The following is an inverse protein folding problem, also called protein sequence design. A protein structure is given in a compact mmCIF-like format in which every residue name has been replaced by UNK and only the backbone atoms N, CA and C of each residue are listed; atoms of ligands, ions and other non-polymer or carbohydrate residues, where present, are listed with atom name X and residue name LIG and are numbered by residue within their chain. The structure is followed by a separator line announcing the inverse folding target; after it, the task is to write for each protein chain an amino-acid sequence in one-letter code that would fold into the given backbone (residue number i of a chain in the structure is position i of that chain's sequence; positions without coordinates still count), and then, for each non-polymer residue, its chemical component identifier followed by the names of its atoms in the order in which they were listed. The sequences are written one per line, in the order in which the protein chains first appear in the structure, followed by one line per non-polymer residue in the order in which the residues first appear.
data_IF_143867795091
#
_entry.id   IF_143867795091
#
_cell.length_a   1.000
_cell.length_b   1.000
_cell.length_c   1.000
_cell.angle_alpha   90.00
_cell.angle_beta   90.00
_cell.angle_gamma   90.00
#
_symmetry.space_group_name_H-M   'P 1'
#
loop_
_entity.id
_entity.type
_entity.pdbx_description
1 polymer ?
#
# COMPACT_ATOMS: atom_id res chain seq x y z
N UNK A 1 12.75 -56.18 -2.54
CA UNK A 1 12.58 -54.48 -1.88
C UNK A 1 12.09 -53.54 -3.09
N UNK A 2 11.94 -52.50 -2.42
CA UNK A 2 10.86 -51.86 -2.71
C UNK A 2 11.19 -50.72 -3.91
N UNK A 3 10.35 -50.33 -4.52
CA UNK A 3 10.01 -49.02 -4.86
C UNK A 3 9.17 -48.43 -3.84
N UNK A 4 9.15 -47.64 -3.13
CA UNK A 4 7.69 -46.53 -2.55
C UNK A 4 7.37 -45.80 -3.48
N UNK A 5 6.00 -45.57 -3.87
CA UNK A 5 5.38 -44.66 -4.13
C UNK A 5 4.55 -43.60 -3.02
N UNK A 6 5.72 -42.40 -2.65
CA UNK A 6 5.10 -41.25 -2.34
C UNK A 6 4.39 -40.19 -3.34
N UNK A 7 3.28 -41.01 -3.11
CA UNK A 7 1.94 -39.60 -3.98
C UNK A 7 2.57 -38.52 -3.25
N UNK A 8 3.02 -37.32 -3.62
CA UNK A 8 3.13 -36.04 -2.84
C UNK A 8 1.71 -35.76 -3.10
N UNK A 9 0.79 -35.10 -2.21
CA UNK A 9 -0.39 -34.56 -2.07
C UNK A 9 0.13 -33.18 -2.44
N UNK A 10 -0.20 -33.15 -3.53
CA UNK A 10 0.13 -31.25 -3.99
C UNK A 10 -1.29 -30.40 -3.29
N UNK A 11 -0.34 -29.52 -2.26
CA UNK A 11 -1.12 -28.21 -1.68
C UNK A 11 -1.53 -27.56 -2.59
N UNK A 12 -3.31 -26.88 -1.89
CA UNK A 12 -3.89 -26.22 -2.30
C UNK A 12 -3.78 -25.00 -1.43
N UNK A 13 -2.88 -24.17 -1.21
CA UNK A 13 -3.34 -23.03 -0.44
C UNK A 13 -3.58 -21.95 -1.12
N UNK A 14 -5.23 -22.25 -0.97
CA UNK A 14 -6.33 -20.91 -1.37
C UNK A 14 -6.33 -19.92 -0.65
N UNK A 15 -5.27 -19.06 -0.14
CA UNK A 15 -5.77 -17.97 0.61
C UNK A 15 -6.35 -16.71 -0.29
N UNK A 16 -7.26 -16.96 -0.35
CA UNK A 16 -8.18 -15.56 -0.82
C UNK A 16 -8.06 -15.06 0.72
N UNK A 17 -7.59 -14.53 1.02
CA UNK A 17 -7.41 -13.58 2.11
C UNK A 17 -7.66 -12.08 1.48
N UNK A 18 -8.83 -11.52 1.76
CA UNK A 18 -9.04 -10.08 1.13
C UNK A 18 -10.81 -9.45 1.45
N UNK A 19 -10.72 -9.31 2.58
CA UNK A 19 -11.90 -8.52 2.99
C UNK A 19 -11.48 -7.57 2.83
N UNK A 20 -12.10 -6.81 1.51
CA UNK A 20 -11.70 -5.69 1.43
C UNK A 20 -12.24 -4.74 2.70
N UNK A 21 -11.86 -4.24 3.12
CA UNK A 21 -12.40 -3.15 4.49
C UNK A 21 -13.42 -2.25 3.17
N UNK A 22 -14.19 -2.40 3.53
CA UNK A 22 -15.62 -1.09 3.04
C UNK A 22 -14.54 0.44 2.91
N UNK A 23 -13.92 0.96 1.59
CA UNK A 23 -13.54 1.89 1.52
C UNK A 23 -14.23 2.96 2.11
N UNK A 24 -14.17 4.04 3.43
CA UNK A 24 -14.67 4.39 3.67
C UNK A 24 -14.53 6.23 3.61
N UNK A 25 -15.67 6.59 2.73
CA UNK A 25 -15.57 7.68 1.58
C UNK A 25 -14.91 9.04 2.38
N UNK A 26 -15.53 9.10 3.88
CA UNK A 26 -15.54 10.03 4.80
C UNK A 26 -13.97 10.52 5.49
N UNK A 27 -13.00 9.16 4.92
CA UNK A 27 -11.66 9.39 5.07
C UNK A 27 -11.22 9.52 3.89
N UNK A 28 -11.68 9.84 2.67
CA UNK A 28 -11.05 10.61 1.15
C UNK A 28 -10.97 12.15 0.88
N UNK A 29 -9.72 12.45 0.91
CA UNK A 29 -9.37 14.04 1.40
C UNK A 29 -9.31 14.27 -0.22
N UNK A 30 -9.87 15.60 -0.44
CA UNK A 30 -10.41 16.74 -1.35
C UNK A 30 -8.84 16.87 -1.88
N UNK A 31 -7.68 17.16 -1.31
CA UNK A 31 -6.31 17.66 -1.63
C UNK A 31 -5.88 16.32 -2.32
N UNK A 32 -4.73 16.55 -3.47
CA UNK A 32 -3.42 15.64 -3.73
C UNK A 32 -2.81 15.37 -3.13
N UNK A 33 -3.02 15.75 -1.00
CA UNK A 33 -1.41 15.19 -0.81
C UNK A 33 -2.34 15.25 0.69
N UNK A 34 -2.07 14.53 1.95
CA UNK A 34 -2.11 14.14 2.97
C UNK A 34 -1.14 14.35 3.37
N UNK A 35 -0.84 15.06 5.09
CA UNK A 35 -0.04 14.81 5.94
C UNK A 35 -0.99 14.26 7.23
N UNK A 36 -0.38 12.92 7.85
CA UNK A 36 -1.21 12.16 8.64
C UNK A 36 -0.74 12.67 10.32
N UNK A 37 0.03 13.77 10.49
CA UNK A 37 -0.43 14.21 11.51
C UNK A 37 -1.14 15.77 11.46
N UNK A 38 -1.70 16.03 10.65
CA UNK A 38 -2.40 17.52 9.81
C UNK A 38 -4.11 16.68 9.97
N UNK A 39 -4.51 15.39 10.02
CA UNK A 39 -5.28 14.57 9.47
C UNK A 39 -5.91 13.72 9.90
N UNK A 40 -7.19 13.52 10.00
CA UNK A 40 -7.76 11.62 9.59
C UNK A 40 -7.68 11.27 8.84
N UNK A 41 -7.80 11.85 7.16
CA UNK A 41 -7.76 11.51 6.14
C UNK A 41 -7.12 10.65 5.67
N UNK A 42 -7.10 9.34 4.76
CA UNK A 42 -6.24 8.31 4.44
C UNK A 42 -6.32 7.92 3.23
N UNK A 43 -7.32 8.61 2.31
CA UNK A 43 -7.22 8.32 0.89
C UNK A 43 -6.89 9.20 -0.24
N UNK A 44 -6.56 9.52 -0.82
CA UNK A 44 -6.33 11.02 -2.45
C UNK A 44 -7.75 9.93 -3.37
N UNK A 45 -8.33 10.57 -3.72
CA UNK A 45 -9.11 10.37 -5.40
C UNK A 45 -8.44 11.09 -6.17
N UNK A 46 -8.07 10.78 -7.26
CA UNK A 46 -7.38 10.99 -8.95
C UNK A 46 -8.14 10.14 -9.44
N UNK A 47 -8.71 10.58 -11.24
CA UNK A 47 -8.82 9.77 -12.18
C UNK A 47 -9.89 8.52 -11.58
N UNK A 48 -11.12 8.72 -10.82
CA UNK A 48 -11.92 7.71 -9.99
C UNK A 48 -10.53 6.19 -10.28
N UNK A 49 -9.45 6.48 -9.27
CA UNK A 49 -9.03 5.57 -8.68
C UNK A 49 -8.46 6.21 -7.35
N UNK A 50 -8.28 5.48 -6.69
CA UNK A 50 -8.10 5.74 -4.72
C UNK A 50 -6.79 5.57 -4.14
N UNK A 51 -6.35 5.89 -4.05
CA UNK A 51 -4.92 5.51 -3.26
C UNK A 51 -5.10 5.71 -2.09
N UNK A 52 -5.24 4.79 -0.81
CA UNK A 52 -5.66 4.50 0.40
C UNK A 52 -4.54 4.27 1.03
N UNK A 53 -4.04 4.62 2.38
CA UNK A 53 -2.99 3.82 3.12
C UNK A 53 -4.03 3.48 4.41
N UNK A 54 -3.57 2.62 4.42
CA UNK A 54 -4.48 0.68 4.92
C UNK A 54 -4.37 1.33 6.42
N UNK A 55 -4.75 0.72 7.50
CA UNK A 55 -4.95 0.77 9.41
C UNK A 55 -3.47 0.31 9.84
N UNK A 56 -2.77 -0.40 8.83
CA UNK A 56 -0.87 -0.99 9.92
C UNK A 56 -0.19 0.76 9.22
N UNK A 57 -0.85 1.34 8.48
CA UNK A 57 -0.13 3.10 8.37
C UNK A 57 1.18 2.63 7.68
N UNK A 58 1.05 0.86 6.71
CA UNK A 58 2.78 0.66 6.11
C UNK A 58 2.40 0.71 4.51
N UNK A 59 0.81 0.15 4.56
CA UNK A 59 0.20 -0.35 3.17
C UNK A 59 -0.41 0.84 2.25
N UNK A 60 0.26 0.99 1.03
CA UNK A 60 -0.94 1.55 0.12
C UNK A 60 -1.84 0.54 -0.65
N UNK A 61 -2.73 1.18 -1.31
CA UNK A 61 -3.59 0.32 -1.85
C UNK A 61 -4.11 1.05 -2.89
N UNK A 62 -4.05 0.71 -3.81
CA UNK A 62 -4.96 1.91 -5.37
C UNK A 62 -6.26 0.92 -5.68
N UNK A 63 -7.47 1.54 -5.27
CA UNK A 63 -8.70 1.16 -5.31
C UNK A 63 -9.68 1.60 -6.66
N UNK A 64 -10.13 0.99 -7.59
CA UNK A 64 -11.17 1.42 -9.25
C UNK A 64 -12.46 0.94 -8.57
N UNK A 65 -13.35 1.86 -8.50
CA UNK A 65 -15.01 1.22 -8.20
C UNK A 65 -14.73 0.33 -7.24
N UNK A 66 -14.41 0.78 -5.87
CA UNK A 66 -13.99 -0.73 -5.18
C UNK A 66 -13.15 -1.77 -5.33
N UNK A 67 -12.79 -1.80 -6.62
CA UNK A 67 -11.67 -3.26 -6.47
C UNK A 67 -10.63 -2.89 -6.54
N UNK A 68 -10.04 -3.76 -5.89
CA UNK A 68 -8.13 -3.70 -5.66
C UNK A 68 -7.57 -3.28 -7.00
N UNK A 69 -6.27 -2.70 -7.46
CA UNK A 69 -6.01 -2.71 -8.37
C UNK A 69 -4.83 -2.96 -8.22
N UNK A 70 -4.21 -2.52 -7.39
CA UNK A 70 -2.37 -2.99 -6.74
C UNK A 70 -2.37 -2.61 -5.24
N UNK A 71 -1.52 -3.26 -4.47
CA UNK A 71 -1.32 -2.79 -2.99
C UNK A 71 0.58 -3.15 -2.88
N UNK A 72 0.55 -1.95 -1.91
CA UNK A 72 2.15 -2.35 -1.51
C UNK A 72 2.56 -1.83 -0.56
N UNK A 73 3.46 -2.56 0.53
CA UNK A 73 3.81 -2.23 2.13
C UNK A 73 5.15 -1.47 1.47
N UNK A 74 5.00 -0.74 1.82
CA UNK A 74 5.84 0.74 1.71
C UNK A 74 7.44 0.01 2.33
N UNK A 75 7.04 0.11 3.72
CA UNK A 75 8.36 -0.28 4.70
C UNK A 75 8.87 -1.65 4.41
N UNK A 76 8.06 -2.78 4.08
CA UNK A 76 8.69 -3.95 3.64
C UNK A 76 9.58 -3.66 2.15
N UNK A 77 9.05 -2.84 1.34
CA UNK A 77 9.74 -2.70 0.43
C UNK A 77 11.43 -1.82 0.63
N UNK A 78 10.99 -0.54 1.43
CA UNK A 78 11.61 0.43 1.80
C UNK A 78 12.86 0.10 2.34
N UNK A 79 12.70 -1.19 3.39
CA UNK A 79 12.97 -1.43 4.76
C UNK A 79 12.74 0.02 5.75
N UNK A 80 13.23 -0.88 6.63
CA UNK A 80 12.66 0.16 8.30
C UNK A 80 13.33 1.98 8.31
N UNK A 81 12.93 2.42 9.01
CA UNK A 81 13.19 4.25 8.70
C UNK A 81 14.38 3.94 9.76
N UNK A 82 15.31 4.91 9.50
CA UNK A 82 16.43 5.56 10.34
C UNK A 82 15.79 5.98 11.69
N UNK A 83 15.00 6.97 11.62
CA UNK A 83 14.27 8.01 12.30
C UNK A 83 13.07 7.68 12.38
N UNK A 84 12.23 7.26 13.66
CA UNK A 84 10.95 7.60 13.95
C UNK A 84 9.81 6.17 13.30
N UNK A 85 8.86 6.10 13.42
CA UNK A 85 8.14 4.65 13.44
C UNK A 85 8.06 4.32 12.51
N UNK A 86 7.97 3.04 11.66
CA UNK A 86 8.30 2.37 10.54
C UNK A 86 6.54 3.01 9.99
N UNK A 87 6.42 3.96 9.37
CA UNK A 87 5.04 4.22 9.17
C UNK A 87 5.13 5.33 8.16
N UNK A 88 4.12 5.30 7.22
CA UNK A 88 3.62 6.52 6.28
C UNK A 88 3.34 7.79 6.77
N UNK A 89 4.17 8.87 6.80
CA UNK A 89 3.62 10.00 7.35
C UNK A 89 3.01 10.77 6.33
N UNK A 90 3.31 10.80 4.89
CA UNK A 90 3.03 11.67 4.07
C UNK A 90 2.32 10.88 2.78
N UNK A 91 1.89 11.29 2.12
CA UNK A 91 1.31 10.96 0.55
C UNK A 91 0.69 12.16 -0.02
N UNK A 92 1.51 12.31 -1.22
CA UNK A 92 1.61 13.23 -2.32
C UNK A 92 1.30 12.70 -3.68
N UNK A 93 -0.02 12.65 -4.40
CA UNK A 93 -0.11 12.79 -5.32
C UNK A 93 0.79 13.60 -6.77
N UNK A 94 1.76 12.60 -7.62
CA UNK A 94 2.57 13.81 -8.82
C UNK A 94 2.15 13.09 -9.92
N UNK A 95 1.65 13.70 -10.91
CA UNK A 95 1.48 13.42 -11.97
C UNK A 95 1.34 11.93 -12.24
N UNK A 96 2.50 10.94 -12.50
CA UNK A 96 2.04 9.07 -13.04
C UNK A 96 2.58 8.60 -11.57
N UNK A 97 3.22 9.47 -10.23
CA UNK A 97 4.05 8.46 -8.99
C UNK A 97 2.37 9.53 -7.69
N UNK A 98 2.91 8.47 -7.05
CA UNK A 98 2.84 9.05 -5.16
C UNK A 98 3.95 9.05 -4.71
N UNK A 99 4.25 10.57 -4.45
CA UNK A 99 5.71 10.89 -3.14
C UNK A 99 5.02 10.73 -2.07
N UNK A 100 6.34 9.47 -0.89
CA UNK A 100 5.87 9.33 0.21
C UNK A 100 6.93 9.44 0.96
N UNK A 101 6.30 9.54 1.87
CA UNK A 101 7.37 10.22 3.39
C UNK A 101 7.40 9.25 4.36
N UNK A 102 8.24 8.15 4.53
CA UNK A 102 7.91 7.11 5.90
C UNK A 102 9.29 7.28 7.11
N UNK A 103 8.90 7.25 8.18
CA UNK A 103 9.31 7.56 9.08
C UNK A 103 9.54 8.92 9.22
N UNK A 104 10.57 9.53 9.79
CA UNK A 104 10.90 11.02 9.60
C UNK A 104 11.56 11.97 8.30
N UNK A 105 12.66 11.06 7.90
CA UNK A 105 13.36 11.33 6.48
C UNK A 105 13.72 10.38 5.61
N UNK A 106 12.51 9.41 5.32
CA UNK A 106 12.74 8.38 4.27
C UNK A 106 11.80 8.70 3.37
N UNK A 107 12.20 8.87 2.20
CA UNK A 107 11.17 9.20 1.17
C UNK A 107 11.05 7.73 -0.21
N UNK A 108 10.21 7.73 -0.72
CA UNK A 108 9.51 6.61 -1.42
C UNK A 108 8.96 7.17 -2.53
N UNK A 109 9.28 7.04 -4.19
CA UNK A 109 7.80 7.03 -4.89
C UNK A 109 6.99 5.35 -5.15
N UNK A 110 6.06 5.58 -5.59
CA UNK A 110 4.96 4.54 -6.13
C UNK A 110 4.88 4.75 -7.64
N UNK A 111 5.11 4.38 -8.69
CA UNK A 111 4.07 4.25 -10.20
C UNK A 111 2.85 3.95 -9.43
N UNK A 112 1.39 4.81 -10.35
CA UNK A 112 0.20 4.72 -9.41
C UNK A 112 -0.34 3.78 -10.67
N UNK A 113 0.60 3.13 -11.57
CA UNK A 113 -0.61 2.23 -12.35
C UNK A 113 -0.21 0.40 -12.05
N UNK A 114 1.06 0.36 -11.48
CA UNK A 114 1.12 -1.12 -10.94
C UNK A 114 1.85 -0.73 -9.25
N UNK A 115 1.80 0.24 -8.80
CA UNK A 115 2.32 0.07 -7.66
C UNK A 115 3.66 -0.38 -7.06
N UNK A 116 4.68 -0.40 -7.85
CA UNK A 116 6.15 -0.77 -8.01
C UNK A 116 6.31 0.73 -6.84
N UNK A 117 7.18 0.34 -5.83
CA UNK A 117 7.26 1.20 -4.92
C UNK A 117 9.38 0.89 -4.97
N UNK A 118 9.42 2.57 -4.88
CA UNK A 118 11.27 2.54 -4.92
C UNK A 118 11.54 3.67 -3.84
N UNK A 119 12.26 3.30 -3.24
CA UNK A 119 13.58 3.93 -1.81
C UNK A 119 13.89 5.21 -2.70
N UNK A 120 13.96 6.31 -2.54
CA UNK A 120 14.84 7.50 -3.21
C UNK A 120 15.53 8.71 -2.25
N UNK A 121 15.48 7.78 -1.14
CA UNK A 121 16.76 8.84 0.04
C UNK A 121 16.02 8.89 1.10
#
# INVERSE_FOLDING_TARGET
MKPFLKLSMLTFFVTQTGISEKLNDALISKNSEINFAKTQKRGIKKNNIIYYVENDLQTISAYKRSKLKWQTNVISVCGKPKVGEPQIRYVGYNTDKLLIVIGKHNFAEIDINSGITKFIG
#
